data_IF_814020019615
#
_entry.id   IF_814020019615
#
_cell.length_a   1.000
_cell.length_b   1.000
_cell.length_c   1.000
_cell.angle_alpha   90.00
_cell.angle_beta   90.00
_cell.angle_gamma   90.00
#
_symmetry.space_group_name_H-M   'P 1'
#
loop_
_entity.id
_entity.type
_entity.pdbx_description
1 polymer ?
#
# COMPACT_ATOMS: atom_id res chain seq x y z
N UNK A 1 30.51 -5.48 -1.91
CA UNK A 1 31.58 -5.52 -0.49
C UNK A 1 30.31 -4.43 0.06
N UNK A 2 30.60 -3.50 0.11
CA UNK A 2 29.90 -2.31 1.03
C UNK A 2 28.55 -3.44 1.29
N UNK A 3 27.43 -3.83 0.36
CA UNK A 3 26.25 -4.17 0.94
C UNK A 3 25.98 -5.13 2.37
N UNK A 4 27.10 -6.48 1.93
CA UNK A 4 27.16 -7.00 2.80
C UNK A 4 27.78 -6.78 4.17
N UNK A 5 28.33 -5.61 4.50
CA UNK A 5 28.29 -4.95 5.94
C UNK A 5 27.32 -4.57 6.50
N UNK A 6 26.24 -3.82 5.47
CA UNK A 6 25.09 -2.59 6.10
C UNK A 6 23.80 -3.83 6.80
N UNK A 7 23.96 -5.50 5.75
CA UNK A 7 23.05 -6.41 6.52
C UNK A 7 23.33 -7.51 7.47
N UNK A 8 25.07 -7.17 8.08
CA UNK A 8 25.77 -8.15 8.75
C UNK A 8 25.45 -7.25 10.49
N UNK A 9 25.23 -5.75 10.43
CA UNK A 9 24.72 -5.15 11.55
C UNK A 9 23.70 -5.79 12.33
N UNK A 10 22.36 -6.36 11.54
CA UNK A 10 21.21 -6.76 12.27
C UNK A 10 20.89 -7.95 12.62
N UNK A 11 22.84 -8.97 12.33
CA UNK A 11 21.77 -10.48 12.82
C UNK A 11 23.32 -10.20 14.36
N UNK A 12 23.10 -9.98 15.29
CA UNK A 12 23.32 -10.15 16.69
C UNK A 12 22.81 -11.59 17.00
N UNK A 13 23.58 -12.12 16.91
CA UNK A 13 23.93 -13.77 17.69
C UNK A 13 23.43 -13.83 19.34
N UNK A 14 22.58 -14.67 19.45
CA UNK A 14 22.56 -15.17 20.63
C UNK A 14 23.77 -15.90 20.89
N UNK A 15 24.61 -16.24 21.78
CA UNK A 15 25.69 -17.42 21.95
C UNK A 15 24.41 -18.14 23.08
N UNK A 16 25.00 -20.16 22.27
CA UNK A 16 23.83 -20.83 23.43
C UNK A 16 24.68 -21.05 24.41
N UNK A 17 23.18 -21.47 24.92
CA UNK A 17 23.34 -21.98 26.73
C UNK A 17 23.25 -23.41 26.38
N UNK A 18 24.90 -23.91 27.08
CA UNK A 18 25.05 -25.75 26.71
C UNK A 18 24.22 -25.91 28.10
N UNK A 19 23.80 -27.03 28.20
CA UNK A 19 23.80 -27.62 29.16
C UNK A 19 24.41 -27.76 30.54
N UNK A 20 24.51 -27.85 31.80
CA UNK A 20 24.58 -28.65 32.66
C UNK A 20 23.85 -28.09 33.91
N UNK A 21 23.29 -29.73 33.93
CA UNK A 21 22.36 -30.39 35.05
C UNK A 21 23.15 -30.24 36.34
N UNK A 22 22.71 -30.25 37.42
CA UNK A 22 23.12 -30.54 39.02
C UNK A 22 23.51 -30.08 40.20
N UNK A 23 22.57 -29.55 40.86
CA UNK A 23 22.74 -30.12 42.49
C UNK A 23 23.41 -28.94 43.19
N UNK A 24 22.39 -28.44 44.40
CA UNK A 24 22.31 -27.70 45.59
C UNK A 24 21.98 -27.11 46.43
N UNK A 25 20.70 -27.55 47.14
CA UNK A 25 20.02 -26.62 48.12
C UNK A 25 21.20 -26.16 49.40
N UNK A 26 21.01 -24.99 49.88
CA UNK A 26 20.65 -24.72 51.34
C UNK A 26 20.59 -22.97 51.59
N UNK A 27 19.68 -22.77 52.04
CA UNK A 27 18.82 -21.91 52.75
C UNK A 27 20.11 -20.76 53.24
N UNK A 28 19.94 -19.34 53.49
CA UNK A 28 19.94 -18.69 54.10
C UNK A 28 19.24 -16.87 54.50
N UNK A 29 18.48 -16.75 55.71
CA UNK A 29 17.81 -15.27 55.28
C UNK A 29 18.65 -14.50 55.60
N UNK A 30 19.08 -12.97 55.49
CA UNK A 30 19.11 -11.96 56.07
C UNK A 30 18.48 -10.67 55.60
N UNK A 31 17.55 -10.05 56.21
CA UNK A 31 17.21 -8.77 55.96
C UNK A 31 18.37 -7.92 56.39
N UNK A 32 18.34 -6.74 55.77
CA UNK A 32 18.13 -5.22 56.24
C UNK A 32 17.81 -4.44 55.32
N UNK A 33 16.89 -3.69 55.88
CA UNK A 33 16.58 -2.51 55.57
C UNK A 33 17.54 -1.05 55.61
N UNK A 34 17.67 -0.13 54.73
CA UNK A 34 17.70 0.93 54.92
C UNK A 34 17.12 2.32 53.86
N UNK A 35 16.31 2.87 54.67
CA UNK A 35 15.47 4.50 54.46
C UNK A 35 16.66 5.36 53.90
N UNK A 36 16.47 5.95 52.69
CA UNK A 36 16.54 7.56 52.45
C UNK A 36 16.19 8.21 51.09
N UNK A 37 15.23 9.16 51.93
CA UNK A 37 15.34 10.52 51.27
C UNK A 37 14.94 10.82 49.83
N UNK A 38 13.28 11.61 49.47
CA UNK A 38 13.08 12.39 49.16
C UNK A 38 13.87 13.64 48.57
N UNK A 39 14.77 14.08 47.67
CA UNK A 39 14.68 14.99 47.19
C UNK A 39 13.90 15.81 46.17
N UNK A 40 12.66 16.89 46.59
CA UNK A 40 11.78 17.85 45.68
C UNK A 40 12.23 18.80 45.23
N UNK A 41 12.89 19.24 43.76
CA UNK A 41 12.76 20.13 43.13
C UNK A 41 12.22 20.52 42.16
N UNK A 42 11.26 21.46 42.21
CA UNK A 42 10.16 22.51 40.91
C UNK A 42 11.41 23.24 40.44
N UNK A 43 11.12 23.75 39.48
CA UNK A 43 11.70 25.16 38.77
C UNK A 43 10.36 25.05 38.30
N UNK A 44 10.41 26.87 38.35
CA UNK A 44 9.30 27.92 37.86
C UNK A 44 9.29 28.00 36.75
N UNK A 45 8.22 28.70 36.55
CA UNK A 45 7.34 29.36 35.13
C UNK A 45 8.17 30.29 35.26
N UNK A 46 8.57 30.87 33.80
CA UNK A 46 9.17 31.71 33.37
C UNK A 46 8.00 32.48 32.54
N UNK A 47 7.41 33.12 32.65
CA UNK A 47 6.04 34.04 32.00
C UNK A 47 7.20 35.26 30.86
N UNK A 48 7.16 34.67 29.98
CA UNK A 48 7.83 36.03 28.79
C UNK A 48 6.55 36.45 27.66
N UNK A 49 5.88 37.57 28.03
CA UNK A 49 5.21 38.28 27.14
C UNK A 49 5.73 39.05 26.13
N UNK A 50 5.75 38.68 24.95
CA UNK A 50 6.06 39.28 23.81
C UNK A 50 4.96 39.75 22.91
N UNK A 51 4.48 41.16 22.65
CA UNK A 51 3.67 41.54 21.38
C UNK A 51 4.23 41.46 20.26
N UNK A 52 3.10 41.04 19.06
CA UNK A 52 3.91 41.54 18.01
C UNK A 52 2.47 42.21 17.42
N UNK A 53 3.02 42.72 16.55
CA UNK A 53 1.95 43.79 15.76
C UNK A 53 1.86 43.01 14.62
N UNK A 54 0.43 43.19 14.53
CA UNK A 54 -0.14 42.55 13.39
C UNK A 54 -0.17 43.66 11.73
N UNK A 55 1.02 43.68 11.00
CA UNK A 55 0.60 43.97 10.10
C UNK A 55 0.16 42.95 8.84
N UNK A 56 -0.86 44.26 8.23
CA UNK A 56 -1.89 43.34 7.29
C UNK A 56 -2.09 43.48 5.85
N UNK A 57 -1.24 42.81 5.12
CA UNK A 57 -0.68 43.32 3.95
C UNK A 57 -1.99 42.36 2.82
N UNK A 58 -2.50 43.39 2.38
CA UNK A 58 -3.87 42.84 1.17
C UNK A 58 -3.08 43.06 -0.19
N UNK A 59 -2.96 41.78 -0.36
CA UNK A 59 -2.54 41.80 -2.36
C UNK A 59 -3.96 40.50 -2.74
N UNK A 60 -4.05 41.30 -3.57
CA UNK A 60 -5.68 40.25 -4.78
C UNK A 60 -4.06 39.91 -5.65
N UNK A 61 -4.72 38.72 -6.19
CA UNK A 61 -3.87 38.14 -7.32
C UNK A 61 -4.93 38.69 -8.74
N UNK A 62 -4.18 39.43 -9.75
CA UNK A 62 -4.45 39.65 -11.07
C UNK A 62 -5.49 38.55 -12.10
N UNK A 63 -6.66 39.10 -12.45
CA UNK A 63 -6.88 38.71 -13.81
C UNK A 63 -6.20 38.51 -15.40
N UNK A 64 -6.25 37.52 -15.51
CA UNK A 64 -5.94 37.42 -16.63
C UNK A 64 -6.96 37.84 -18.29
N UNK A 65 -6.76 38.18 -19.28
CA UNK A 65 -7.63 38.56 -19.99
C UNK A 65 -8.29 37.86 -20.89
N UNK A 66 -9.46 37.87 -21.40
CA UNK A 66 -10.49 37.16 -21.91
C UNK A 66 -10.20 37.59 -23.48
N UNK A 67 -9.70 37.02 -24.04
CA UNK A 67 -9.78 36.82 -25.86
C UNK A 67 -11.31 37.05 -26.06
N UNK A 68 -11.95 37.87 -26.90
CA UNK A 68 -13.09 38.36 -27.81
C UNK A 68 -12.67 37.63 -28.83
N UNK A 69 -14.01 36.51 -29.48
CA UNK A 69 -14.00 36.30 -30.60
C UNK A 69 -14.94 37.12 -30.96
N UNK A 70 -15.21 37.01 -32.42
CA UNK A 70 -15.86 37.87 -33.61
C UNK A 70 -17.23 36.61 -33.92
N UNK A 71 -18.21 37.25 -33.80
CA UNK A 71 -19.52 37.03 -34.36
C UNK A 71 -19.39 37.36 -35.93
N UNK A 72 -19.69 36.51 -36.85
CA UNK A 72 -19.79 36.76 -38.16
C UNK A 72 -21.49 36.34 -38.23
N UNK A 73 -22.08 37.47 -38.81
CA UNK A 73 -23.59 37.93 -38.93
C UNK A 73 -23.44 37.28 -40.09
N UNK A 74 -24.48 36.46 -40.56
CA UNK A 74 -25.41 36.77 -42.25
C UNK A 74 -26.71 36.51 -41.88
N UNK A 75 -27.57 37.52 -42.81
CA UNK A 75 -29.11 37.86 -42.73
C UNK A 75 -29.21 36.94 -43.69
N UNK A 76 -30.63 36.56 -43.63
CA UNK A 76 -31.50 36.64 -44.93
C UNK A 76 -32.69 36.28 -44.31
N UNK A 77 -33.69 36.53 -44.19
CA UNK A 77 -34.91 36.67 -44.54
C UNK A 77 -35.96 36.15 -44.53
N UNK A 78 -37.01 36.56 -44.22
CA UNK A 78 -38.77 36.71 -44.27
C UNK A 78 -39.36 35.05 -44.49
N UNK A 79 -40.48 35.34 -44.20
CA UNK A 79 -41.93 34.97 -43.55
C UNK A 79 -42.58 34.06 -43.56
N UNK A 80 -43.57 33.35 -42.74
CA UNK A 80 -44.71 33.46 -42.89
C UNK A 80 -45.46 33.28 -41.91
N UNK A 81 -46.57 33.59 -41.26
CA UNK A 81 -47.33 34.04 -40.28
C UNK A 81 -48.19 32.28 -40.32
N UNK A 82 -48.93 31.68 -39.72
CA UNK A 82 -49.99 30.87 -39.59
C UNK A 82 -50.43 30.73 -38.16
N UNK A 83 -51.47 30.58 -37.59
CA UNK A 83 -52.40 30.75 -36.65
C UNK A 83 -52.22 29.84 -35.26
N UNK A 84 -52.12 29.88 -34.04
CA UNK A 84 -52.32 29.29 -33.16
C UNK A 84 -53.29 29.20 -33.09
N UNK A 85 -53.47 27.49 -32.62
CA UNK A 85 -54.97 26.53 -32.14
C UNK A 85 -54.79 26.78 -30.65
N UNK A 86 -56.26 26.81 -30.02
CA UNK A 86 -56.57 27.01 -28.92
C UNK A 86 -55.93 25.70 -28.07
N UNK A 87 -55.31 26.24 -26.61
CA UNK A 87 -55.27 25.36 -25.60
C UNK A 87 -56.65 24.56 -25.10
N UNK A 88 -56.67 23.10 -25.21
CA UNK A 88 -57.22 22.01 -24.49
C UNK A 88 -56.40 21.67 -23.01
N UNK A 89 -57.11 22.48 -22.08
CA UNK A 89 -56.61 21.96 -20.53
C UNK A 89 -57.31 20.54 -20.31
N UNK A 90 -56.30 19.42 -20.94
CA UNK A 90 -56.37 18.32 -20.48
C UNK A 90 -55.07 18.03 -18.95
N UNK A 91 -56.04 17.96 -17.99
CA UNK A 91 -55.85 17.51 -16.89
C UNK A 91 -54.94 16.10 -16.81
N UNK A 92 -53.76 15.72 -16.94
CA UNK A 92 -52.88 14.35 -17.16
C UNK A 92 -52.85 14.72 -15.09
N UNK A 93 -53.05 14.13 -14.39
CA UNK A 93 -53.07 13.69 -12.95
C UNK A 93 -51.64 13.06 -13.21
N UNK A 94 -50.38 13.47 -13.18
CA UNK A 94 -49.34 12.37 -13.01
C UNK A 94 -49.41 11.91 -11.92
N UNK A 95 -49.71 10.87 -12.09
CA UNK A 95 -49.47 9.86 -10.34
C UNK A 95 -48.10 9.35 -10.50
N UNK A 96 -47.35 10.28 -9.75
CA UNK A 96 -45.89 9.37 -9.35
C UNK A 96 -46.38 8.51 -8.93
N UNK A 97 -45.82 7.19 -9.28
CA UNK A 97 -45.05 6.30 -9.25
C UNK A 97 -43.91 6.74 -8.37
N UNK A 98 -44.46 6.45 -6.48
CA UNK A 98 -43.70 6.31 -5.93
C UNK A 98 -43.48 4.55 -5.46
N UNK A 99 -42.60 4.23 -6.51
CA UNK A 99 -41.89 3.30 -6.33
C UNK A 99 -40.33 3.50 -6.07
N UNK A 100 -40.22 4.03 -4.73
CA UNK A 100 -38.70 3.72 -4.47
C UNK A 100 -37.98 2.40 -4.64
N UNK A 101 -38.10 2.18 -5.69
CA UNK A 101 -36.81 0.66 -5.83
C UNK A 101 -36.42 0.73 -4.65
N UNK A 102 -36.06 -0.05 -3.86
CA UNK A 102 -35.65 -0.69 -2.81
C UNK A 102 -33.92 -0.90 -3.43
N UNK A 103 -32.83 0.18 -2.94
CA UNK A 103 -31.71 -0.72 -3.58
C UNK A 103 -31.20 -1.87 -2.73
N UNK A 104 -31.73 -2.86 -2.85
CA UNK A 104 -31.30 -4.18 -2.32
C UNK A 104 -29.57 -4.10 -2.65
N UNK A 105 -28.44 -4.01 -1.41
CA UNK A 105 -27.44 -4.20 -2.10
C UNK A 105 -27.30 -5.92 -2.11
N UNK A 106 -26.59 -6.40 -3.23
CA UNK A 106 -25.89 -7.24 -3.87
C UNK A 106 -25.39 -7.78 -2.77
N UNK A 107 -25.70 -9.34 -2.49
CA UNK A 107 -24.60 -9.94 -1.66
C UNK A 107 -23.51 -10.86 -2.66
N UNK A 108 -22.25 -10.76 -2.61
CA UNK A 108 -20.83 -10.81 -2.81
C UNK A 108 -20.82 -12.28 -2.37
N UNK A 109 -20.38 -12.76 -3.22
CA UNK A 109 -19.07 -14.02 -3.40
C UNK A 109 -17.90 -13.85 -3.32
N UNK A 110 -17.01 -14.86 -3.00
CA UNK A 110 -15.79 -15.09 -3.04
C UNK A 110 -15.53 -16.44 -4.01
N UNK A 111 -15.73 -16.60 -4.73
CA UNK A 111 -15.34 -17.56 -6.04
C UNK A 111 -14.18 -18.82 -6.27
N UNK A 112 -12.94 -17.80 -6.02
CA UNK A 112 -11.89 -18.75 -5.71
C UNK A 112 -10.90 -17.62 -5.40
N UNK A 113 -9.64 -18.39 -5.48
CA UNK A 113 -8.29 -17.87 -5.64
C UNK A 113 -7.08 -18.38 -5.77
N UNK A 114 -6.38 -17.45 -6.65
CA UNK A 114 -4.61 -18.32 -6.62
C UNK A 114 -3.46 -17.42 -6.52
N UNK A 115 -2.55 -18.22 -6.54
CA UNK A 115 -0.75 -17.86 -5.52
C UNK A 115 0.08 -18.57 -5.99
N UNK A 116 1.10 -18.13 -6.13
CA UNK A 116 2.34 -18.29 -6.37
C UNK A 116 2.97 -18.81 -5.05
N UNK A 117 3.56 -19.87 -4.78
CA UNK A 117 4.53 -20.17 -3.66
C UNK A 117 5.37 -18.68 -2.95
N UNK A 118 5.23 -19.03 -1.79
CA UNK A 118 5.86 -18.06 -1.07
C UNK A 118 7.20 -18.42 -0.74
N UNK A 119 8.03 -17.71 -1.23
CA UNK A 119 9.90 -17.97 -0.58
C UNK A 119 10.37 -16.81 -0.15
N UNK A 120 11.36 -17.38 0.36
CA UNK A 120 12.20 -16.73 1.51
C UNK A 120 12.89 -15.66 0.50
N UNK A 121 13.13 -14.52 1.64
CA UNK A 121 14.11 -13.65 0.57
C UNK A 121 15.04 -13.82 -0.20
N UNK A 122 15.39 -13.22 -0.62
CA UNK A 122 16.93 -13.61 -1.75
C UNK A 122 17.28 -14.94 -1.84
N UNK A 123 16.27 -15.77 -2.12
CA UNK A 123 16.07 -17.18 -2.82
C UNK A 123 15.84 -17.17 -4.00
N UNK A 124 14.70 -18.03 -4.05
CA UNK A 124 14.28 -18.41 -5.69
C UNK A 124 13.59 -16.78 -6.02
N UNK A 125 12.97 -16.08 -5.50
CA UNK A 125 12.54 -14.85 -6.44
C UNK A 125 13.62 -13.96 -6.69
N UNK A 126 15.10 -14.03 -6.43
CA UNK A 126 15.69 -12.72 -6.07
C UNK A 126 15.78 -12.35 -7.80
N UNK A 127 15.20 -12.68 -8.43
CA UNK A 127 15.20 -11.75 -10.20
C UNK A 127 14.05 -11.56 -10.30
N UNK A 128 13.27 -11.58 -9.33
CA UNK A 128 11.52 -11.37 -9.65
C UNK A 128 10.99 -9.86 -9.37
N UNK A 129 10.10 -9.09 -10.40
CA UNK A 129 9.84 -7.97 -10.06
C UNK A 129 8.70 -8.15 -9.31
N UNK A 130 7.73 -7.52 -9.13
CA UNK A 130 6.60 -7.36 -8.27
C UNK A 130 5.54 -7.87 -9.47
N UNK A 131 5.74 -7.15 -10.66
CA UNK A 131 4.83 -7.19 -11.63
C UNK A 131 5.13 -8.80 -12.28
N UNK A 132 6.67 -8.98 -12.62
CA UNK A 132 6.59 -10.64 -12.67
C UNK A 132 5.82 -11.55 -11.90
N UNK A 133 5.77 -11.70 -11.02
CA UNK A 133 5.41 -12.27 -9.93
C UNK A 133 3.52 -12.50 -9.88
N UNK A 134 2.82 -11.14 -9.96
CA UNK A 134 1.32 -11.05 -10.08
C UNK A 134 1.31 -11.38 -11.05
N UNK A 135 1.70 -11.42 -12.30
CA UNK A 135 1.42 -11.73 -13.79
C UNK A 135 1.34 -13.03 -13.33
N UNK A 136 2.16 -14.02 -13.08
CA UNK A 136 1.74 -14.91 -13.05
C UNK A 136 1.27 -15.93 -12.16
N UNK A 137 0.67 -15.11 -10.91
CA UNK A 137 -0.65 -15.22 -10.38
C UNK A 137 -1.60 -15.57 -10.88
N UNK A 138 -1.99 -14.23 -11.49
CA UNK A 138 -2.42 -13.51 -12.58
C UNK A 138 -3.34 -14.29 -13.59
N UNK A 139 -2.40 -14.99 -14.04
CA UNK A 139 -2.19 -15.72 -15.47
C UNK A 139 -3.01 -17.16 -15.13
N UNK A 140 -2.41 -17.92 -13.41
CA UNK A 140 -2.92 -18.97 -13.29
C UNK A 140 -4.35 -18.87 -12.51
N UNK A 141 -4.87 -17.50 -12.47
CA UNK A 141 -6.30 -17.70 -12.02
C UNK A 141 -6.99 -17.25 -13.39
N UNK A 142 -6.75 -17.15 -14.32
CA UNK A 142 -7.10 -16.79 -15.59
C UNK A 142 -7.03 -18.21 -16.77
N UNK A 143 -6.20 -18.83 -16.29
CA UNK A 143 -6.25 -20.44 -16.67
C UNK A 143 -6.78 -20.87 -15.87
N UNK A 144 -6.87 -21.18 -14.20
CA UNK A 144 -8.06 -21.83 -13.26
C UNK A 144 -9.58 -21.70 -13.55
N UNK A 145 -10.03 -20.36 -14.21
CA UNK A 145 -11.34 -20.25 -14.09
C UNK A 145 -11.88 -19.72 -15.68
N UNK A 146 -10.83 -20.24 -16.89
CA UNK A 146 -11.17 -20.14 -18.16
C UNK A 146 -11.84 -18.63 -18.68
N UNK A 147 -10.40 -17.65 -18.17
CA UNK A 147 -10.89 -16.05 -18.65
C UNK A 147 -10.27 -15.67 -19.63
N UNK A 148 -9.78 -16.40 -20.35
CA UNK A 148 -8.78 -16.02 -21.69
C UNK A 148 -9.72 -15.41 -22.57
N UNK A 149 -9.86 -13.99 -22.86
CA UNK A 149 -10.11 -12.98 -24.25
C UNK A 149 -11.59 -12.69 -22.94
N UNK A 150 -11.60 -12.96 -22.00
CA UNK A 150 -12.87 -12.28 -20.70
C UNK A 150 -13.07 -10.63 -20.60
N UNK A 151 -13.52 -10.22 -20.78
CA UNK A 151 -13.24 -8.90 -19.93
C UNK A 151 -14.41 -9.17 -18.36
N UNK A 152 -13.33 -8.33 -17.23
CA UNK A 152 -13.54 -8.52 -16.09
C UNK A 152 -13.92 -7.37 -16.21
N UNK A 153 -14.68 -7.28 -15.01
CA UNK A 153 -15.32 -5.60 -14.45
C UNK A 153 -14.53 -4.51 -14.16
N UNK A 154 -13.45 -5.41 -12.88
CA UNK A 154 -12.06 -4.31 -12.31
C UNK A 154 -11.42 -5.49 -12.11
N UNK A 155 -9.66 -5.21 -11.87
CA UNK A 155 -8.81 -5.64 -11.20
C UNK A 155 -8.20 -5.01 -10.34
N UNK A 156 -8.02 -5.40 -9.62
CA UNK A 156 -7.90 -3.73 -8.19
C UNK A 156 -6.39 -5.09 -7.06
N UNK A 157 -5.17 -3.99 -7.57
CA UNK A 157 -4.27 -5.18 -6.59
C UNK A 157 -3.22 -3.77 -6.02
N UNK A 158 -2.20 -4.07 -5.35
CA UNK A 158 -1.14 -3.43 -5.14
C UNK A 158 0.19 -3.93 -4.58
N UNK A 159 1.11 -3.48 -4.20
CA UNK A 159 2.66 -3.51 -3.60
C UNK A 159 2.56 -2.56 -2.61
N UNK A 160 3.43 -2.95 -1.49
CA UNK A 160 4.17 -1.64 -0.61
C UNK A 160 5.54 -1.42 -0.93
N UNK A 161 6.25 -2.26 -1.53
CA UNK A 161 8.14 -1.89 -2.09
C UNK A 161 7.42 -1.61 -3.23
N UNK A 162 7.42 -0.64 -4.39
CA UNK A 162 6.90 -0.73 -5.74
C UNK A 162 8.15 0.07 -6.28
N UNK A 163 9.02 -0.07 -7.12
CA UNK A 163 9.75 1.02 -7.77
C UNK A 163 9.10 2.29 -8.66
N UNK A 164 10.03 2.97 -9.19
CA UNK A 164 9.45 4.69 -9.89
C UNK A 164 9.20 3.98 -11.47
N UNK A 165 8.94 2.44 -11.61
CA UNK A 165 8.74 1.71 -13.07
C UNK A 165 7.15 1.68 -12.84
N UNK A 166 6.43 1.23 -11.94
CA UNK A 166 5.40 0.14 -11.01
C UNK A 166 4.17 1.45 -10.92
N UNK A 167 4.01 2.82 -11.16
CA UNK A 167 3.34 3.96 -11.23
C UNK A 167 1.35 3.22 -11.20
N UNK A 168 1.81 2.10 -12.02
CA UNK A 168 -0.01 1.66 -12.79
C UNK A 168 0.47 -0.22 -12.52
N UNK A 169 1.75 -0.62 -12.15
CA UNK A 169 1.56 -2.02 -11.95
C UNK A 169 0.25 -2.73 -12.20
N UNK A 170 -0.26 -2.53 -11.76
CA UNK A 170 -1.51 -3.40 -11.78
C UNK A 170 -2.61 -3.49 -13.17
N UNK A 171 -2.14 -2.15 -13.94
CA UNK A 171 -2.75 -1.89 -15.01
C UNK A 171 -1.59 -3.64 -16.35
N UNK A 172 -0.08 -2.76 -16.02
CA UNK A 172 0.27 -3.47 -16.52
C UNK A 172 0.56 -4.85 -16.59
N UNK A 173 0.50 -5.30 -15.44
CA UNK A 173 0.01 -6.92 -15.13
C UNK A 173 -1.30 -6.96 -15.71
N UNK A 174 -2.12 -6.87 -16.28
CA UNK A 174 -3.29 -7.37 -16.89
C UNK A 174 -3.37 -7.30 -17.82
N UNK A 175 -2.35 -6.28 -18.82
CA UNK A 175 -2.07 -6.30 -20.42
C UNK A 175 -0.99 -7.37 -20.63
N UNK A 176 -0.41 -8.05 -19.46
CA UNK A 176 0.97 -9.02 -19.53
C UNK A 176 0.08 -10.17 -19.42
N UNK A 177 -1.53 -10.73 -19.55
CA UNK A 177 -2.14 -11.76 -19.39
C UNK A 177 -2.87 -11.49 -20.51
N UNK A 178 -3.31 -12.80 -20.80
CA UNK A 178 -4.62 -13.50 -21.14
C UNK A 178 -6.18 -12.68 -21.00
N UNK A 179 -5.95 -11.71 -20.25
CA UNK A 179 -7.75 -11.22 -20.24
C UNK A 179 -7.70 -10.29 -21.28
N UNK A 180 -8.79 -9.55 -21.41
CA UNK A 180 -9.25 -8.75 -22.24
C UNK A 180 -8.94 -7.24 -21.98
N UNK A 181 -7.63 -6.66 -22.75
CA UNK A 181 -6.86 -5.55 -22.62
C UNK A 181 -8.01 -4.50 -21.94
N UNK A 182 -9.66 -4.61 -22.06
CA UNK A 182 -10.54 -3.07 -22.24
C UNK A 182 -10.52 -3.55 -20.50
N UNK A 183 -10.40 -4.25 -20.05
CA UNK A 183 -10.18 -4.82 -18.08
C UNK A 183 -9.83 -3.43 -17.38
N UNK A 184 -10.58 -2.98 -16.77
CA UNK A 184 -10.24 -2.02 -16.12
C UNK A 184 -9.13 -2.63 -14.97
N UNK A 185 -8.06 -1.78 -14.89
CA UNK A 185 -7.22 -2.16 -13.52
C UNK A 185 -6.44 -0.90 -13.10
N UNK A 186 -6.28 -0.79 -11.74
CA UNK A 186 -5.37 0.13 -10.84
C UNK A 186 -4.58 -0.11 -9.80
N UNK A 187 -3.73 0.25 -9.28
CA UNK A 187 -3.42 0.38 -7.84
C UNK A 187 -4.11 0.97 -7.06
N UNK A 188 -3.53 -0.04 -5.80
CA UNK A 188 -4.18 0.80 -4.23
C UNK A 188 -3.25 0.60 -3.45
N UNK A 189 -2.94 1.21 -2.30
CA UNK A 189 -1.83 0.86 -1.33
C UNK A 189 -2.54 1.48 -0.28
N UNK A 190 -2.39 0.46 1.36
CA UNK A 190 -2.91 0.67 2.63
C UNK A 190 -1.97 -0.11 2.82
N UNK A 191 -0.39 0.07 3.26
CA UNK A 191 0.47 -0.87 3.56
C UNK A 191 -0.20 -2.41 3.32
N UNK A 192 0.39 -3.07 4.40
CA UNK A 192 0.22 -4.53 4.90
C UNK A 192 -1.38 -4.97 5.10
N UNK A 193 -2.26 -4.31 4.57
CA UNK A 193 -3.71 -4.28 4.54
C UNK A 193 -4.30 -4.39 2.93
N UNK A 194 -3.34 -3.70 1.48
CA UNK A 194 -3.46 -3.70 0.45
C UNK A 194 -4.22 -4.51 -0.24
N UNK A 195 -4.25 -6.00 -0.04
CA UNK A 195 -4.71 -6.75 -0.66
C UNK A 195 -5.80 -6.99 -0.26
N UNK A 196 -6.16 -6.93 1.34
CA UNK A 196 -7.79 -6.78 2.04
C UNK A 196 -8.39 -5.47 1.41
N UNK A 197 -8.46 -4.31 1.16
CA UNK A 197 -8.60 -3.24 0.79
C UNK A 197 -8.99 -3.41 -0.43
N UNK A 198 -8.36 -3.72 -1.72
CA UNK A 198 -8.68 -4.37 -3.07
C UNK A 198 -10.19 -5.58 -2.88
N UNK A 199 -9.86 -6.27 -1.80
CA UNK A 199 -11.34 -7.39 -1.70
C UNK A 199 -12.26 -6.09 -1.73
N UNK A 200 -12.50 -5.54 -0.59
CA UNK A 200 -13.32 -4.64 -0.35
C UNK A 200 -13.74 -3.82 -1.05
N UNK A 201 -12.92 -2.99 -2.16
CA UNK A 201 -12.68 -2.09 -3.08
C UNK A 201 -14.07 -2.99 -4.06
N UNK A 202 -13.48 -4.26 -4.72
CA UNK A 202 -14.33 -4.82 -5.75
C UNK A 202 -15.83 -5.23 -5.33
N UNK A 203 -15.79 -5.91 -3.52
CA UNK A 203 -16.85 -6.23 -3.12
C UNK A 203 -18.13 -5.09 -3.35
N UNK A 204 -17.53 -3.82 -2.53
CA UNK A 204 -18.29 -3.04 -2.77
C UNK A 204 -18.67 -2.61 -4.29
N UNK A 205 -18.45 -2.34 -4.89
CA UNK A 205 -19.18 -1.80 -6.65
C UNK A 205 -19.80 -3.51 -7.03
N UNK A 206 -19.22 -4.35 -6.55
CA UNK A 206 -20.12 -5.42 -7.04
C UNK A 206 -21.70 -5.04 -5.86
N UNK A 207 -21.82 -5.25 -4.95
CA UNK A 207 -22.63 -4.56 -4.47
C UNK A 207 -23.81 -3.73 -4.55
N UNK A 208 -22.79 -2.34 -4.94
CA UNK A 208 -23.68 -1.43 -5.56
C UNK A 208 -24.29 -1.47 -6.97
N UNK A 209 -24.03 -2.73 -7.65
CA UNK A 209 -24.40 -3.31 -9.03
C UNK A 209 -23.47 -1.99 -10.00
N UNK A 210 -22.20 -1.63 -9.89
CA UNK A 210 -21.72 -0.91 -10.83
C UNK A 210 -20.62 -2.06 -11.75
N UNK A 211 -20.36 -3.44 -10.95
CA UNK A 211 -19.55 -4.29 -11.83
C UNK A 211 -20.39 -5.17 -11.08
N UNK A 212 -20.30 -6.91 -12.50
CA UNK A 212 -20.94 -8.26 -11.84
C UNK A 212 -19.61 -8.62 -11.30
N UNK A 213 -18.43 -8.70 -11.45
CA UNK A 213 -17.21 -9.81 -11.19
C UNK A 213 -15.82 -8.88 -11.53
N UNK A 214 -15.10 -9.09 -10.50
CA UNK A 214 -13.97 -8.41 -10.10
C UNK A 214 -12.79 -9.34 -9.79
N UNK A 215 -11.23 -8.90 -9.93
CA UNK A 215 -10.36 -9.47 -9.23
C UNK A 215 -9.43 -8.82 -8.13
N UNK A 216 -9.58 -9.45 -7.20
CA UNK A 216 -8.76 -8.69 -6.08
C UNK A 216 -7.47 -9.47 -5.66
N UNK A 217 -6.70 -8.26 -5.38
CA UNK A 217 -5.09 -8.76 -4.78
C UNK A 217 -4.32 -8.61 -4.87
N UNK A 218 -2.73 -9.03 -4.54
CA UNK A 218 -1.60 -8.10 -4.24
C UNK A 218 -0.55 -8.62 -4.41
N UNK A 219 1.13 -8.07 -4.39
CA UNK A 219 2.19 -9.11 -4.38
C UNK A 219 2.92 -7.71 -3.88
N UNK A 220 3.85 -8.47 -3.26
CA UNK A 220 5.55 -8.02 -2.33
C UNK A 220 7.17 -8.60 -2.73
N UNK A 221 7.77 -7.88 -2.53
CA UNK A 221 9.17 -9.01 -2.60
C UNK A 221 10.03 -8.00 -2.01
N UNK A 222 10.73 -8.52 -0.52
CA UNK A 222 11.68 -7.56 -0.36
C UNK A 222 13.28 -7.72 -1.03
N UNK A 223 13.27 -9.06 -1.94
CA UNK A 223 14.39 -9.36 -2.91
C UNK A 223 14.72 -8.42 -3.76
N UNK A 224 13.48 -7.45 -4.42
CA UNK A 224 14.17 -6.68 -5.51
C UNK A 224 13.16 -5.15 -4.94
N UNK A 225 14.41 -4.52 -3.21
CA UNK A 225 13.72 -3.68 -2.81
C UNK A 225 13.90 -2.20 -3.58
N UNK A 226 13.00 -1.23 -3.57
CA UNK A 226 13.06 0.04 -3.79
C UNK A 226 14.13 0.45 -3.66
N UNK A 227 15.25 0.57 -3.92
CA UNK A 227 16.11 1.77 -3.75
C UNK A 227 16.32 2.51 -4.77
N UNK A 228 16.37 3.81 -3.83
CA UNK A 228 16.17 5.31 -4.47
C UNK A 228 17.37 6.02 -4.41
N UNK A 229 16.88 7.06 -5.19
CA UNK A 229 18.17 8.06 -5.29
C UNK A 229 18.10 9.10 -3.89
N UNK A 230 18.70 8.92 -3.12
CA UNK A 230 18.80 9.96 -1.72
C UNK A 230 17.92 11.69 -2.48
N UNK A 231 17.29 12.08 -1.42
CA UNK A 231 16.59 13.03 -1.74
C UNK A 231 17.81 14.67 -2.12
N UNK A 232 18.71 14.71 -1.29
CA UNK A 232 19.97 14.99 -1.89
C UNK A 232 20.45 15.71 -3.21
N UNK A 233 20.49 14.16 -3.66
CA UNK A 233 21.53 13.66 -4.73
C UNK A 233 19.87 14.22 -5.99
N UNK A 234 19.02 13.78 -5.44
CA UNK A 234 17.89 13.89 -6.44
C UNK A 234 17.86 14.98 -6.59
N UNK A 235 17.52 16.18 -6.25
CA UNK A 235 17.54 17.77 -6.22
C UNK A 235 19.06 18.24 -7.04
N UNK A 236 19.68 18.01 -6.80
CA UNK A 236 21.60 18.10 -7.47
C UNK A 236 21.24 17.54 -9.54
N UNK A 237 20.06 16.35 -8.89
CA UNK A 237 19.92 15.87 -10.61
C UNK A 237 19.02 16.99 -11.49
N UNK A 238 18.03 17.32 -10.63
CA UNK A 238 16.88 17.89 -11.19
C UNK A 238 17.39 19.49 -11.06
N UNK A 239 18.35 20.00 -10.49
CA UNK A 239 18.82 21.24 -10.82
C UNK A 239 19.95 21.28 -12.05
N UNK A 240 20.56 20.25 -12.40
CA UNK A 240 21.48 19.44 -13.13
C UNK A 240 20.30 20.16 -15.07
N UNK A 241 19.37 19.15 -14.81
CA UNK A 241 18.53 19.12 -15.76
C UNK A 241 18.07 20.61 -15.94
N UNK A 242 17.44 21.29 -15.14
CA UNK A 242 17.12 23.27 -15.85
C UNK A 242 18.84 24.29 -15.50
N UNK A 243 19.94 23.89 -15.54
CA UNK A 243 20.73 24.14 -15.73
C UNK A 243 21.43 24.86 -17.13
N UNK A 244 21.26 25.75 -17.83
CA UNK A 244 21.34 26.35 -18.88
C UNK A 244 22.94 26.68 -18.96
N UNK A 245 24.09 26.99 -18.35
CA UNK A 245 25.15 26.82 -18.16
C UNK A 245 26.07 25.78 -17.70
N UNK A 246 27.30 25.74 -18.17
CA UNK A 246 28.37 24.96 -17.74
C UNK A 246 28.94 25.45 -16.48
N UNK A 247 28.40 26.66 -15.77
CA UNK A 247 28.97 27.04 -14.30
C UNK A 247 28.12 26.95 -13.65
N UNK A 248 26.47 26.86 -14.26
CA UNK A 248 25.23 26.41 -13.05
C UNK A 248 25.40 24.98 -13.09
N UNK A 249 26.13 24.10 -14.03
CA UNK A 249 26.26 22.92 -14.25
C UNK A 249 27.11 22.41 -12.89
N UNK A 250 28.41 23.06 -12.78
CA UNK A 250 29.02 22.91 -12.07
C UNK A 250 29.07 23.53 -10.10
N UNK A 251 28.08 24.27 -10.69
CA UNK A 251 27.69 24.75 -9.12
C UNK A 251 26.76 23.53 -8.32
N UNK A 252 25.96 22.89 -9.81
CA UNK A 252 25.00 22.07 -8.91
C UNK A 252 25.90 21.10 -8.52
N UNK A 253 27.04 19.89 -9.32
CA UNK A 253 27.73 19.52 -8.44
C UNK A 253 28.25 19.27 -7.44
N UNK A 254 28.59 20.70 -7.00
CA UNK A 254 29.32 21.21 -5.55
C UNK A 254 28.77 20.54 -4.57
N UNK A 255 26.63 20.55 -4.44
CA UNK A 255 25.80 20.21 -3.45
C UNK A 255 26.26 19.13 -3.39
N UNK A 256 26.59 18.10 -3.75
CA UNK A 256 26.15 17.02 -4.14
C UNK A 256 27.22 16.08 -2.71
N UNK A 257 26.06 15.73 -1.91
CA UNK A 257 26.58 14.81 -0.15
C UNK A 257 26.68 13.09 -0.84
N UNK A 258 27.85 13.08 -0.89
CA UNK A 258 28.55 11.30 -0.92
C UNK A 258 27.53 10.43 0.21
N UNK A 259 27.68 10.99 1.64
CA UNK A 259 26.81 10.47 2.47
C UNK A 259 25.73 9.68 2.36
N UNK A 260 24.58 10.68 1.82
CA UNK A 260 23.18 10.30 1.50
C UNK A 260 22.63 10.37 0.04
N UNK A 261 23.92 9.19 -0.84
CA UNK A 261 23.38 9.02 -2.31
C UNK A 261 21.81 8.42 -2.37
N UNK A 262 22.34 7.47 -1.49
CA UNK A 262 21.01 6.04 -1.93
C UNK A 262 19.86 6.43 -0.64
N UNK A 263 18.54 5.86 -1.21
CA UNK A 263 17.82 5.79 -0.27
C UNK A 263 17.23 4.87 -0.45
N UNK A 264 17.14 4.05 0.97
CA UNK A 264 16.32 2.44 1.12
C UNK A 264 15.18 2.46 1.59
N UNK A 265 13.98 1.42 1.70
CA UNK A 265 13.02 1.13 2.41
C UNK A 265 13.70 0.77 3.88
N UNK A 266 12.82 1.84 4.52
CA UNK A 266 12.93 1.79 6.22
C UNK A 266 12.22 0.59 6.70
N UNK A 267 12.48 -0.15 7.78
CA UNK A 267 11.21 -1.19 8.30
C UNK A 267 10.90 -0.31 9.55
N UNK A 268 11.08 0.93 10.06
CA UNK A 268 10.59 1.73 11.21
C UNK A 268 9.87 2.33 10.71
N UNK A 269 8.74 2.68 11.50
CA UNK A 269 7.55 3.86 11.16
C UNK A 269 8.09 5.08 11.30
N UNK A 270 8.16 6.27 10.46
CA UNK A 270 8.96 7.30 10.64
C UNK A 270 8.93 8.30 11.30
N UNK A 271 7.40 8.30 12.20
CA UNK A 271 7.04 9.01 13.43
C UNK A 271 8.11 8.84 14.87
N UNK A 272 7.70 6.91 14.85
CA UNK A 272 8.30 6.76 16.13
C UNK A 272 9.53 5.83 16.17
N UNK A 273 10.25 5.79 14.86
CA UNK A 273 11.36 4.96 14.34
C UNK A 273 11.30 3.37 14.59
N UNK A 274 9.83 2.86 15.61
CA UNK A 274 10.11 1.64 15.70
C UNK A 274 9.59 0.76 14.52
N UNK A 275 10.28 -0.75 14.30
CA UNK A 275 9.78 -1.73 13.89
C UNK A 275 8.12 -2.15 13.89
N UNK A 276 7.48 -2.21 13.33
CA UNK A 276 6.55 -3.49 13.22
C UNK A 276 6.88 -4.78 14.32
N UNK A 277 7.78 -5.25 14.59
CA UNK A 277 8.04 -6.09 15.73
C UNK A 277 8.03 -5.14 17.43
N UNK A 278 8.68 -4.13 17.72
CA UNK A 278 8.62 -3.21 18.35
C UNK A 278 7.02 -2.80 18.56
N UNK A 279 5.96 -2.14 18.07
CA UNK A 279 5.28 -1.84 18.02
C UNK A 279 4.24 -3.05 18.49
N UNK A 280 4.31 -3.92 17.93
CA UNK A 280 3.51 -5.51 18.65
C UNK A 280 4.25 -5.91 19.21
N UNK A 281 5.22 -6.18 20.57
CA UNK A 281 6.05 -5.86 21.42
C UNK A 281 5.01 -5.05 22.32
N UNK A 282 4.91 -4.01 21.89
CA UNK A 282 4.23 -2.99 22.96
C UNK A 282 2.53 -3.17 22.86
N UNK A 283 2.45 -3.45 22.01
CA UNK A 283 1.03 -4.02 22.22
C UNK A 283 0.71 -5.29 22.80
N UNK A 284 1.28 -6.02 22.68
CA UNK A 284 0.84 -7.84 23.27
C UNK A 284 1.47 -7.02 25.11
N UNK A 285 2.28 -6.33 25.36
CA UNK A 285 2.25 -5.36 27.14
C UNK A 285 1.07 -4.83 27.07
N UNK A 286 0.69 -3.79 26.62
CA UNK A 286 -0.64 -3.43 27.18
C UNK A 286 -1.86 -4.05 26.90
N UNK A 287 -2.14 -5.24 26.21
CA UNK A 287 -3.03 -5.91 26.48
C UNK A 287 -2.93 -7.31 27.08
N UNK A 288 -2.08 -7.48 27.79
CA UNK A 288 -1.78 -8.57 29.02
C UNK A 288 -1.72 -9.81 28.15
N UNK A 289 -1.20 -9.67 26.89
CA UNK A 289 -0.61 -10.97 26.19
C UNK A 289 0.50 -11.79 26.83
N UNK A 290 -0.08 -13.27 27.49
CA UNK A 290 1.76 -13.99 27.59
C UNK A 290 2.69 -14.33 26.96
N UNK A 291 3.90 -14.73 26.72
CA UNK A 291 4.62 -15.32 25.76
C UNK A 291 3.78 -16.83 25.46
N UNK A 292 3.20 -17.55 26.73
CA UNK A 292 2.72 -18.57 26.36
C UNK A 292 1.70 -19.07 24.98
N UNK A 293 0.87 -17.67 25.45
CA UNK A 293 -0.17 -17.89 24.11
C UNK A 293 0.35 -17.55 22.59
N UNK A 294 1.57 -16.08 22.67
CA UNK A 294 2.53 -16.07 21.39
C UNK A 294 2.64 -16.88 20.83
N UNK A 295 3.36 -18.24 21.92
CA UNK A 295 3.68 -19.17 21.62
C UNK A 295 2.96 -20.28 20.85
N UNK A 296 1.77 -20.30 21.97
CA UNK A 296 0.83 -21.48 21.26
C UNK A 296 0.11 -20.97 19.83
N UNK A 297 0.05 -19.55 19.75
CA UNK A 297 -0.42 -19.47 18.26
C UNK A 297 0.38 -19.59 17.39
N UNK A 298 1.70 -19.26 17.24
CA UNK A 298 2.89 -19.76 16.60
C UNK A 298 2.97 -21.28 16.38
N UNK A 299 3.14 -22.09 17.04
CA UNK A 299 3.25 -23.68 17.04
C UNK A 299 1.86 -23.70 16.75
N UNK A 300 0.97 -23.48 16.58
CA UNK A 300 -0.48 -24.33 16.22
C UNK A 300 -0.58 -23.65 14.43
N UNK A 301 -0.02 -22.25 13.91
CA UNK A 301 0.12 -22.05 13.19
C UNK A 301 0.41 -22.52 12.02
N UNK A 302 2.09 -23.18 12.37
CA UNK A 302 2.88 -24.22 11.56
C UNK A 302 2.13 -25.61 11.94
N UNK A 303 1.90 -25.92 12.51
CA UNK A 303 0.74 -27.53 12.55
C UNK A 303 0.08 -27.17 11.59
N UNK A 304 -1.38 -25.96 11.62
CA UNK A 304 -2.28 -26.01 11.07
C UNK A 304 -1.69 -26.17 9.12
N UNK A 305 -0.18 -25.21 8.79
CA UNK A 305 -0.31 -25.32 7.51
C UNK A 305 0.73 -26.24 6.88
N UNK A 306 1.38 -27.03 8.20
CA UNK A 306 1.46 -28.60 7.36
C UNK A 306 0.61 -29.05 7.56
N UNK A 307 -0.45 -29.63 7.93
CA UNK A 307 -1.58 -30.19 7.78
C UNK A 307 -2.94 -30.13 7.07
N UNK A 308 -2.33 -28.63 6.23
CA UNK A 308 -3.00 -28.33 5.10
C UNK A 308 -2.56 -28.94 4.12
N UNK A 309 -0.99 -28.96 3.95
CA UNK A 309 -0.41 -29.62 2.81
C UNK A 309 -0.47 -30.93 2.34
N UNK A 310 -0.87 -31.66 3.70
CA UNK A 310 -0.88 -33.44 4.08
C UNK A 310 -1.93 -33.54 3.01
N UNK A 311 -3.10 -32.71 3.24
CA UNK A 311 -4.37 -32.91 3.10
C UNK A 311 -4.73 -32.34 1.45
N UNK A 312 -3.72 -31.40 0.57
CA UNK A 312 -3.77 -31.42 -0.54
C UNK A 312 -4.94 -30.20 -0.53
N UNK A 313 -4.37 -29.36 0.58
CA UNK A 313 -5.44 -28.29 0.49
C UNK A 313 -4.86 -26.88 -0.70
N UNK A 314 -3.53 -26.76 -0.90
CA UNK A 314 -3.17 -26.03 -1.41
C UNK A 314 -2.72 -26.48 -2.98
N UNK A 315 -3.01 -27.98 -3.60
CA UNK A 315 -3.20 -28.55 -4.55
C UNK A 315 -3.50 -27.60 -5.83
N UNK A 316 -5.17 -26.90 -5.48
CA UNK A 316 -5.24 -26.26 -6.57
C UNK A 316 -5.19 -24.74 -6.56
N UNK A 317 -5.04 -24.21 -5.75
CA UNK A 317 -4.53 -22.88 -5.46
C UNK A 317 -3.34 -22.38 -5.81
N UNK A 318 -2.21 -23.14 -6.01
CA UNK A 318 -0.86 -22.50 -5.81
C UNK A 318 -0.57 -23.16 -7.58
N UNK A 319 -0.49 -22.13 -8.51
CA UNK A 319 0.58 -21.57 -9.31
C UNK A 319 1.80 -21.98 -9.10
N UNK A 320 3.00 -22.74 -10.25
CA UNK A 320 4.15 -22.89 -9.96
C UNK A 320 4.91 -21.27 -10.36
N UNK A 321 6.13 -21.14 -9.77
CA UNK A 321 6.49 -19.86 -9.98
C UNK A 321 8.45 -20.57 -10.40
N UNK A 322 8.87 -20.29 -11.09
CA UNK A 322 10.76 -19.97 -11.06
C UNK A 322 11.13 -21.53 -10.17
N UNK A 323 10.80 -22.41 -10.44
CA UNK A 323 11.20 -23.56 -10.23
C UNK A 323 10.57 -24.26 -8.71
N UNK A 324 9.91 -23.09 -8.12
CA UNK A 324 9.00 -23.45 -6.98
C UNK A 324 7.45 -24.02 -7.22
N UNK A 325 6.76 -24.82 -6.74
CA UNK A 325 5.65 -25.80 -6.34
C UNK A 325 4.89 -26.15 -5.09
N UNK A 326 5.60 -25.38 -3.95
CA UNK A 326 5.03 -24.77 -2.81
C UNK A 326 6.14 -24.34 -1.88
N UNK A 327 5.34 -23.68 -1.04
CA UNK A 327 6.50 -22.58 0.12
C UNK A 327 7.76 -23.32 0.21
N UNK A 328 8.63 -22.57 0.27
CA UNK A 328 9.81 -22.87 0.53
C UNK A 328 10.48 -22.69 2.21
N UNK A 329 9.75 -22.08 2.85
CA UNK A 329 9.54 -21.35 4.50
C UNK A 329 8.61 -21.88 5.36
N UNK A 330 8.94 -23.57 4.86
CA UNK A 330 8.01 -24.53 6.31
C UNK A 330 8.82 -24.99 7.21
#
# INVERSE_FOLDING_TARGET
YAWKSLMSKTTQENPAVENSAQEKVSNTSKSASNTAKRNSTTPKAATNTSKTTRTRSTTAPARSPRTKSTATTTTSTSSNVAAAPKATKTKTSVQQDKTMSQNTVRRVAIIGGNRIPFARSNTAYFKASNSDMLTATLNGLVERFNLQGKRIGEVVAGAVLKHSRDFNMTREVVLSTDLAPETPAYDIQIACGTGLQAAFVVANKIALGQIDVGIAGGVDTTSDAPIAVGDGLRKVLLELNVAKTGKDRLKALTKIDFKKLLDAPSNGEPRTGLSMGEHQAITALEWGITREAQDELAASSHQKLAAAYERGFFDDLMTPFLGLNRDNNL
#
